data_IF_233020595818
#
_entry.id   IF_233020595818
#
_cell.length_a   1.000
_cell.length_b   1.000
_cell.length_c   1.000
_cell.angle_alpha   90.00
_cell.angle_beta   90.00
_cell.angle_gamma   90.00
#
_symmetry.space_group_name_H-M   'P 1'
#
loop_
_entity.id
_entity.type
_entity.pdbx_description
1 polymer ?
#
# COMPACT_ATOMS: atom_id res chain seq x y z
N UNK A 1 26.54 16.53 -19.25
CA UNK A 1 25.57 16.40 -18.31
C UNK A 1 24.81 16.14 -19.10
N UNK A 2 23.99 14.53 -19.28
CA UNK A 2 22.31 14.63 -19.68
C UNK A 2 21.49 14.79 -18.56
N UNK A 3 20.83 16.21 -19.01
CA UNK A 3 19.92 16.75 -18.28
C UNK A 3 18.51 15.35 -18.44
N UNK A 4 18.76 14.78 -16.97
CA UNK A 4 17.61 13.69 -17.24
C UNK A 4 16.20 14.14 -17.39
N UNK A 5 15.64 13.95 -18.68
CA UNK A 5 14.82 14.58 -19.24
C UNK A 5 13.40 14.25 -18.18
N UNK A 6 12.61 15.43 -17.38
CA UNK A 6 11.72 14.84 -16.09
C UNK A 6 10.20 14.04 -16.74
N UNK A 7 9.75 13.69 -17.03
CA UNK A 7 7.99 12.91 -16.71
C UNK A 7 6.99 14.38 -17.18
N UNK A 8 6.75 14.37 -18.72
CA UNK A 8 5.66 15.74 -18.90
C UNK A 8 4.73 15.28 -18.11
N UNK A 9 4.15 14.10 -18.22
CA UNK A 9 2.73 13.76 -17.18
C UNK A 9 3.08 14.02 -15.88
N UNK A 10 4.80 13.66 -15.28
CA UNK A 10 4.27 14.00 -13.82
C UNK A 10 4.58 15.87 -13.71
N UNK A 11 5.51 16.48 -14.89
CA UNK A 11 5.29 17.56 -14.46
C UNK A 11 4.13 18.53 -14.25
N UNK A 12 3.13 18.10 -15.00
CA UNK A 12 1.65 18.31 -15.28
C UNK A 12 1.01 18.17 -14.17
N UNK A 13 1.35 16.95 -13.30
CA UNK A 13 0.88 16.71 -11.96
C UNK A 13 1.44 17.52 -10.47
N UNK A 14 2.44 17.81 -10.53
CA UNK A 14 3.05 19.19 -9.94
C UNK A 14 2.63 20.26 -9.93
N UNK A 15 2.41 20.68 -11.22
CA UNK A 15 1.76 21.99 -11.43
C UNK A 15 0.41 22.29 -11.09
N UNK A 16 -0.17 21.53 -10.94
CA UNK A 16 -1.93 21.46 -10.75
C UNK A 16 -1.69 21.22 -9.35
N UNK A 17 -0.85 20.81 -8.38
CA UNK A 17 -0.79 19.98 -7.01
C UNK A 17 -1.01 21.48 -6.27
N UNK A 18 -2.41 21.55 -5.50
CA UNK A 18 -1.97 22.73 -4.88
C UNK A 18 -1.86 22.75 -3.41
N UNK A 19 -1.66 21.52 -2.76
CA UNK A 19 -1.05 20.76 -1.22
C UNK A 19 0.34 20.29 -1.16
N UNK A 20 1.16 20.52 -0.41
CA UNK A 20 2.36 19.61 -0.55
C UNK A 20 3.26 19.82 -2.23
N UNK A 21 2.91 21.21 -3.07
CA UNK A 21 3.99 20.75 -3.69
C UNK A 21 5.49 21.02 -3.58
N UNK A 22 5.91 21.68 -2.95
CA UNK A 22 7.41 22.37 -2.42
C UNK A 22 7.90 20.18 -2.14
N UNK A 23 7.58 20.06 -1.02
CA UNK A 23 7.43 18.90 -0.42
C UNK A 23 7.80 17.77 -1.27
N UNK A 24 6.88 17.72 -2.36
CA UNK A 24 6.87 16.15 -3.16
C UNK A 24 7.70 16.83 -4.64
N UNK A 25 8.24 18.22 -4.95
CA UNK A 25 9.12 18.73 -5.63
C UNK A 25 10.65 18.09 -5.29
N UNK A 26 10.65 18.46 -3.63
CA UNK A 26 12.08 17.98 -3.34
C UNK A 26 12.33 16.21 -3.21
N UNK A 27 11.27 15.85 -2.70
CA UNK A 27 11.26 14.21 -2.68
C UNK A 27 11.44 13.51 -4.09
N UNK A 28 10.76 14.05 -5.24
CA UNK A 28 10.98 14.03 -6.61
C UNK A 28 12.63 14.29 -7.48
N UNK A 29 13.10 15.61 -6.89
CA UNK A 29 14.77 15.75 -7.00
C UNK A 29 15.26 14.53 -6.39
N UNK A 30 15.11 14.37 -5.08
CA UNK A 30 15.95 13.18 -4.30
C UNK A 30 15.89 11.53 -4.89
N UNK A 31 14.75 11.17 -5.60
CA UNK A 31 14.53 10.45 -5.79
C UNK A 31 15.12 10.13 -7.39
N UNK A 32 14.56 10.99 -8.13
CA UNK A 32 15.55 10.94 -9.65
C UNK A 32 17.28 10.73 -9.33
N UNK A 33 17.61 11.53 -8.38
CA UNK A 33 19.24 11.82 -7.98
C UNK A 33 19.67 10.77 -7.87
N UNK A 34 18.62 9.14 -7.53
CA UNK A 34 18.91 8.19 -7.27
C UNK A 34 18.86 7.13 -8.28
N UNK A 35 18.32 7.83 -9.25
CA UNK A 35 18.72 6.95 -10.84
C UNK A 35 17.03 6.12 -11.59
N UNK A 36 16.03 6.64 -10.19
CA UNK A 36 14.99 5.83 -10.79
C UNK A 36 14.11 6.69 -12.10
N UNK A 37 13.43 5.65 -12.54
CA UNK A 37 12.93 6.14 -13.55
C UNK A 37 11.35 7.14 -13.31
N UNK A 38 10.80 7.70 -14.02
CA UNK A 38 9.53 8.56 -13.67
C UNK A 38 8.60 8.15 -14.38
N UNK A 39 7.53 8.04 -13.79
CA UNK A 39 5.86 7.24 -14.22
C UNK A 39 4.84 7.68 -13.88
N UNK A 40 3.40 8.09 -14.49
CA UNK A 40 2.44 8.39 -13.74
C UNK A 40 1.18 7.02 -13.52
N UNK A 41 1.04 6.73 -12.35
CA UNK A 41 0.22 5.38 -12.33
C UNK A 41 -0.81 5.58 -11.50
N UNK A 42 -2.05 5.29 -11.46
CA UNK A 42 -2.86 5.88 -10.78
C UNK A 42 -3.24 6.83 -10.24
N UNK A 43 -2.56 7.53 -10.87
CA UNK A 43 -3.04 9.19 -11.04
C UNK A 43 -1.80 9.60 -9.63
N UNK A 44 -0.71 8.97 -9.50
CA UNK A 44 0.32 9.36 -9.01
C UNK A 44 1.74 9.23 -8.99
N UNK A 45 2.60 9.97 -9.38
CA UNK A 45 4.03 10.14 -9.37
C UNK A 45 4.92 8.93 -9.04
N UNK A 46 4.85 8.17 -9.59
CA UNK A 46 5.79 6.41 -9.81
C UNK A 46 6.72 6.53 -10.12
N UNK A 47 7.56 5.90 -9.15
CA UNK A 47 9.09 6.09 -9.78
C UNK A 47 9.68 3.93 -9.52
N UNK A 48 10.32 3.99 -10.44
CA UNK A 48 10.91 2.38 -11.05
C UNK A 48 12.24 2.19 -11.16
N UNK A 49 12.26 1.31 -10.78
CA UNK A 49 13.86 0.12 -11.39
C UNK A 49 13.11 -1.29 -12.04
N UNK A 50 14.17 -0.71 -13.28
CA UNK A 50 14.12 -1.77 -14.37
C UNK A 50 12.35 -2.19 -14.51
N UNK A 51 11.50 -1.32 -14.83
CA UNK A 51 10.26 -1.28 -14.60
C UNK A 51 9.09 -2.04 -13.70
N UNK A 52 9.66 -2.05 -12.44
CA UNK A 52 9.14 -2.48 -11.28
C UNK A 52 9.39 -1.35 -10.61
N UNK A 53 7.97 -1.28 -9.79
CA UNK A 53 7.25 0.02 -9.01
C UNK A 53 8.29 0.08 -7.67
N UNK A 54 9.03 1.00 -7.26
CA UNK A 54 9.67 0.95 -6.21
C UNK A 54 9.12 1.83 -5.13
N UNK A 55 9.10 2.70 -6.01
CA UNK A 55 8.34 4.31 -4.94
C UNK A 55 7.31 5.02 -5.44
N UNK A 56 6.48 5.41 -4.48
CA UNK A 56 5.18 6.46 -5.24
C UNK A 56 5.11 7.68 -4.15
N UNK A 57 5.29 9.08 -4.30
CA UNK A 57 5.16 10.10 -4.04
C UNK A 57 3.15 10.54 -3.80
N UNK A 58 3.20 10.66 -2.88
CA UNK A 58 1.77 10.91 -2.88
C UNK A 58 1.04 11.70 -1.75
N UNK A 59 0.31 12.85 -2.43
CA UNK A 59 -0.41 14.21 -1.34
C UNK A 59 -1.34 13.67 -0.60
N UNK A 60 -1.42 13.38 0.65
CA UNK A 60 -2.84 13.12 1.67
C UNK A 60 -3.51 14.68 2.38
N UNK A 61 -4.64 14.65 2.99
CA UNK A 61 -5.03 15.20 3.64
C UNK A 61 -4.21 16.12 4.06
N UNK A 62 -3.46 15.93 5.33
CA UNK A 62 -2.70 16.17 6.14
C UNK A 62 -1.09 15.87 6.27
N UNK A 63 -0.75 15.06 4.98
CA UNK A 63 0.82 15.15 4.93
C UNK A 63 1.17 14.87 3.74
N UNK A 64 2.60 15.24 2.99
CA UNK A 64 2.84 14.00 1.59
C UNK A 64 3.49 13.07 2.20
N UNK A 65 3.73 11.86 1.50
CA UNK A 65 4.48 10.60 1.64
C UNK A 65 5.41 10.52 0.57
N UNK A 66 6.63 9.90 1.22
CA UNK A 66 7.58 8.89 0.26
C UNK A 66 6.96 7.15 0.54
N UNK A 67 6.36 6.87 -0.57
CA UNK A 67 5.86 5.28 -0.15
C UNK A 67 6.96 4.63 -0.43
N UNK A 68 7.45 3.22 -0.32
CA UNK A 68 8.01 2.29 -0.92
C UNK A 68 7.30 1.27 -0.50
N UNK A 69 7.30 0.31 -2.09
CA UNK A 69 6.66 -1.13 -2.06
C UNK A 69 6.44 -1.91 -1.38
N UNK A 70 8.20 -2.05 -1.11
CA UNK A 70 8.41 -3.46 -0.22
C UNK A 70 9.37 -2.59 0.77
N UNK A 71 8.64 -1.81 1.80
CA UNK A 71 8.96 -0.85 2.56
C UNK A 71 9.59 -2.41 4.11
N UNK A 72 8.94 -3.29 3.94
CA UNK A 72 8.70 -3.98 5.30
C UNK A 72 10.03 -4.60 5.27
N UNK A 73 10.51 -4.78 3.70
CA UNK A 73 11.95 -5.64 3.81
C UNK A 73 13.26 -4.61 3.64
N UNK A 74 12.89 -3.13 3.93
CA UNK A 74 14.08 -2.32 4.46
C UNK A 74 14.44 -2.48 5.44
N UNK A 75 16.17 -1.70 5.73
CA UNK A 75 16.85 -1.33 7.04
C UNK A 75 15.71 -0.38 7.66
N UNK A 76 15.70 0.05 8.87
CA UNK A 76 14.67 1.22 9.32
C UNK A 76 15.73 2.10 10.43
N UNK A 77 17.24 2.56 9.95
CA UNK A 77 18.34 2.52 10.93
C UNK A 77 17.68 3.83 11.87
N UNK A 78 16.66 4.94 11.42
CA UNK A 78 16.36 6.03 11.97
C UNK A 78 14.50 5.66 12.36
N UNK A 79 14.27 4.96 12.02
CA UNK A 79 12.95 4.91 13.08
C UNK A 79 11.55 5.35 12.23
N UNK A 80 11.85 5.85 11.11
CA UNK A 80 11.13 6.87 10.21
C UNK A 80 10.29 5.77 9.53
N UNK A 81 10.47 4.81 9.20
CA UNK A 81 9.34 3.78 8.42
C UNK A 81 8.25 3.84 9.13
N UNK A 82 6.89 4.17 8.72
CA UNK A 82 5.60 4.34 9.46
C UNK A 82 4.69 3.24 8.28
N UNK A 83 4.30 2.13 9.16
CA UNK A 83 3.06 1.52 8.62
C UNK A 83 2.09 1.60 8.78
N UNK A 84 1.13 1.62 7.18
CA UNK A 84 -0.23 3.22 7.22
C UNK A 84 -1.47 2.78 8.04
N UNK A 85 -1.48 1.30 7.93
CA UNK A 85 -2.49 0.50 9.04
C UNK A 85 -1.85 -0.78 9.04
N UNK A 86 -2.44 -1.87 10.41
CA UNK A 86 -2.29 -2.71 10.41
C UNK A 86 -2.68 -4.05 9.98
N UNK A 87 -3.08 -3.78 8.61
CA UNK A 87 -3.47 -4.44 7.55
C UNK A 87 -2.17 -4.61 5.99
N UNK A 88 -1.64 -3.08 6.14
CA UNK A 88 -0.77 -3.44 4.88
C UNK A 88 0.42 -4.04 5.42
N UNK A 89 1.19 -4.95 4.55
CA UNK A 89 1.98 -5.85 4.84
C UNK A 89 3.67 -5.30 4.09
N UNK A 90 3.57 -4.78 2.86
CA UNK A 90 4.80 -4.76 2.40
C UNK A 90 5.04 -3.32 2.48
N UNK A 91 4.25 -2.19 2.36
CA UNK A 91 4.33 -0.81 1.77
C UNK A 91 4.96 -0.21 3.53
N UNK A 92 5.52 0.68 3.04
CA UNK A 92 5.95 1.77 3.95
C UNK A 92 6.15 2.86 3.84
N UNK A 93 5.86 3.92 4.52
CA UNK A 93 5.65 5.40 4.21
C UNK A 93 6.97 6.16 5.36
N UNK A 94 7.46 7.34 4.60
CA UNK A 94 8.02 8.10 5.62
C UNK A 94 7.36 9.72 4.95
N UNK A 95 6.70 10.24 5.87
CA UNK A 95 5.40 11.18 6.34
C UNK A 95 6.26 12.51 6.40
N UNK A 96 5.92 13.80 5.54
CA UNK A 96 6.13 15.21 5.64
C UNK A 96 4.98 16.14 5.62
N UNK A 97 5.14 17.04 6.32
CA UNK A 97 4.61 18.49 6.47
C UNK A 97 5.28 19.76 6.23
N UNK A 98 6.44 19.67 5.88
CA UNK A 98 7.63 20.58 5.94
C UNK A 98 8.70 20.13 4.59
N UNK A 99 8.93 20.99 3.40
CA UNK A 99 10.25 21.30 2.91
C UNK A 99 11.32 21.13 3.29
N UNK A 100 11.44 22.16 4.77
CA UNK A 100 12.28 22.10 5.21
C UNK A 100 13.40 21.13 5.68
N UNK A 101 12.09 20.09 6.37
CA UNK A 101 12.70 18.78 7.04
C UNK A 101 12.74 18.09 5.91
N UNK A 102 12.61 17.65 4.74
CA UNK A 102 12.78 17.10 3.20
C UNK A 102 14.78 16.95 2.86
N UNK A 103 14.95 18.68 3.23
CA UNK A 103 15.73 19.13 3.08
C UNK A 103 17.29 18.37 3.92
N UNK A 104 16.63 18.88 4.78
CA UNK A 104 17.68 18.38 6.72
C UNK A 104 17.82 16.82 6.25
N UNK A 105 17.09 16.20 6.04
CA UNK A 105 17.48 14.91 5.73
C UNK A 105 17.58 14.08 4.65
N UNK A 106 18.07 14.61 3.57
CA UNK A 106 18.32 14.69 2.31
C UNK A 106 19.11 13.34 2.15
N UNK A 107 20.23 13.43 3.18
CA UNK A 107 21.00 12.39 2.67
C UNK A 107 20.71 10.75 3.33
N UNK A 108 19.90 11.25 4.69
CA UNK A 108 19.05 10.11 4.47
C UNK A 108 18.36 9.05 3.67
N UNK A 109 17.79 10.33 3.30
CA UNK A 109 16.42 9.89 2.30
C UNK A 109 17.06 9.34 1.03
N UNK A 110 17.71 9.63 0.46
CA UNK A 110 18.84 9.28 -0.05
C UNK A 110 19.02 8.09 0.15
N UNK A 111 19.89 7.33 0.94
CA UNK A 111 19.80 5.82 1.46
C UNK A 111 18.80 5.53 1.24
N UNK A 112 17.29 5.30 1.94
CA UNK A 112 16.68 5.03 1.53
C UNK A 112 16.07 4.56 0.66
N UNK A 113 15.86 5.05 -0.23
CA UNK A 113 15.69 5.33 -1.77
C UNK A 113 17.04 4.11 -2.40
N UNK A 114 17.63 4.53 -2.03
CA UNK A 114 19.13 3.83 -2.67
C UNK A 114 18.78 1.72 -2.19
N UNK A 115 18.13 1.98 -0.97
CA UNK A 115 17.65 0.48 -0.39
C UNK A 115 16.58 -0.25 -1.12
N UNK A 116 15.73 0.70 -1.39
CA UNK A 116 14.53 0.60 -2.30
C UNK A 116 14.71 0.23 -3.39
N UNK A 117 15.85 0.51 -4.26
CA UNK A 117 16.40 0.35 -5.10
C UNK A 117 17.17 -1.12 -5.06
N UNK A 118 18.08 -1.11 -4.21
CA UNK A 118 18.80 -2.90 -4.15
C UNK A 118 17.68 -3.94 -4.33
N UNK A 119 16.90 -3.09 -3.19
CA UNK A 119 15.67 -4.63 -2.96
C UNK A 119 15.11 -4.91 -4.15
N UNK A 120 14.90 -3.93 -5.09
CA UNK A 120 14.11 -4.31 -6.28
C UNK A 120 15.23 -5.32 -7.39
N UNK A 121 16.31 -4.39 -7.50
CA UNK A 121 17.15 -5.28 -8.08
C UNK A 121 17.74 -6.81 -7.44
N UNK A 122 17.91 -6.72 -6.44
CA UNK A 122 18.02 -8.16 -6.01
C UNK A 122 16.68 -9.27 -5.71
N UNK A 123 15.55 -9.08 -6.69
CA UNK A 123 14.19 -9.31 -6.90
C UNK A 123 13.51 -9.46 -5.79
N UNK A 124 13.74 -9.24 -4.55
CA UNK A 124 13.34 -9.44 -3.26
C UNK A 124 11.53 -9.05 -2.97
N UNK A 125 10.83 -10.79 -1.99
CA UNK A 125 9.88 -10.61 -2.31
C UNK A 125 8.99 -10.48 -1.08
N UNK A 126 8.11 -9.36 -0.57
CA UNK A 126 7.39 -9.38 0.35
C UNK A 126 6.82 -10.78 0.94
N UNK A 127 6.74 -11.63 2.13
CA UNK A 127 5.70 -12.40 2.65
C UNK A 127 4.86 -11.85 2.89
N UNK A 128 3.55 -12.30 2.30
CA UNK A 128 2.78 -12.29 2.57
C UNK A 128 1.80 -12.92 3.86
N UNK A 129 1.20 -13.23 4.54
CA UNK A 129 0.17 -13.42 5.37
C UNK A 129 -1.17 -14.15 4.53
N UNK A 130 -1.01 -15.95 4.54
CA UNK A 130 -1.75 -16.75 4.43
C UNK A 130 -2.93 -16.20 4.79
N UNK A 131 -4.12 -16.79 3.87
CA UNK A 131 -5.82 -16.58 4.24
C UNK A 131 -5.73 -16.96 5.66
N UNK A 132 -5.22 -18.35 6.06
CA UNK A 132 -5.66 -18.64 7.18
C UNK A 132 -4.98 -18.16 9.06
N UNK A 133 -4.38 -17.24 8.21
CA UNK A 133 -3.57 -16.31 9.25
C UNK A 133 -4.21 -15.06 9.96
N UNK A 134 -5.48 -15.07 8.76
CA UNK A 134 -6.43 -14.12 9.38
C UNK A 134 -7.63 -14.68 10.29
N UNK A 135 -7.83 -13.99 11.16
CA UNK A 135 -8.96 -14.22 12.27
C UNK A 135 -10.46 -14.28 11.49
N UNK A 136 -11.21 -15.78 11.80
CA UNK A 136 -12.41 -15.91 11.09
C UNK A 136 -13.22 -15.67 12.60
N UNK A 137 -13.93 -14.30 12.63
CA UNK A 137 -14.73 -13.65 13.44
C UNK A 137 -15.78 -15.26 13.83
N UNK A 138 -15.80 -15.43 15.01
CA UNK A 138 -16.48 -16.85 15.56
C UNK A 138 -18.46 -16.77 14.96
N UNK A 139 -19.05 -15.39 14.78
CA UNK A 139 -20.26 -15.28 13.74
C UNK A 139 -19.95 -16.06 12.57
N UNK A 140 -19.18 -15.69 12.21
CA UNK A 140 -18.90 -16.66 10.83
C UNK A 140 -18.82 -17.88 11.06
N UNK A 141 -17.97 -17.91 12.20
CA UNK A 141 -17.72 -19.55 11.91
C UNK A 141 -18.81 -20.74 12.12
N UNK A 142 -19.69 -19.88 13.10
CA UNK A 142 -20.84 -20.98 13.24
C UNK A 142 -21.87 -21.05 12.35
N UNK A 143 -22.01 -19.39 11.43
CA UNK A 143 -22.49 -19.63 10.09
C UNK A 143 -22.12 -20.91 9.09
N UNK A 144 -20.84 -21.10 9.01
CA UNK A 144 -20.17 -21.94 7.82
C UNK A 144 -20.42 -23.18 8.56
N UNK A 145 -20.10 -23.80 9.96
CA UNK A 145 -20.36 -24.90 10.37
C UNK A 145 -22.13 -25.79 10.32
N UNK A 146 -22.91 -24.28 10.62
CA UNK A 146 -24.42 -24.62 10.02
C UNK A 146 -25.04 -24.53 8.70
N UNK A 147 -24.38 -24.36 7.93
CA UNK A 147 -24.59 -24.06 6.38
C UNK A 147 -23.55 -24.91 5.26
N UNK A 148 -23.73 -25.54 5.16
CA UNK A 148 -22.60 -26.45 4.41
C UNK A 148 -22.20 -25.97 3.11
N UNK A 149 -23.57 -25.86 2.66
CA UNK A 149 -23.21 -24.66 1.20
C UNK A 149 -22.79 -23.39 0.90
N UNK A 150 -22.85 -23.08 2.21
CA UNK A 150 -21.72 -21.19 2.22
C UNK A 150 -20.39 -21.68 2.67
N UNK A 151 -20.02 -22.74 3.64
CA UNK A 151 -18.57 -23.08 3.86
C UNK A 151 -18.21 -23.62 2.35
N UNK A 152 -18.73 -24.44 1.38
CA UNK A 152 -18.19 -25.01 0.08
C UNK A 152 -18.18 -23.45 -0.69
N UNK A 153 -19.10 -22.76 -0.49
CA UNK A 153 -18.99 -21.58 -1.54
C UNK A 153 -17.84 -20.55 -1.01
N UNK A 154 -17.70 -20.39 0.28
CA UNK A 154 -16.36 -19.67 0.68
C UNK A 154 -14.98 -19.94 0.22
N UNK A 155 -14.75 -21.49 0.86
CA UNK A 155 -13.77 -22.08 0.55
C UNK A 155 -13.14 -22.23 -1.02
N UNK A 156 -14.20 -22.22 -2.07
CA UNK A 156 -14.11 -21.75 -3.45
C UNK A 156 -13.90 -20.67 -3.65
N UNK A 157 -13.81 -19.14 -3.21
CA UNK A 157 -13.61 -17.74 -3.06
C UNK A 157 -11.68 -17.64 -3.14
N UNK A 158 -10.96 -16.69 -4.08
CA UNK A 158 -10.08 -16.49 -4.05
C UNK A 158 -9.61 -16.42 -3.02
N UNK A 159 -8.01 -16.90 -2.87
CA UNK A 159 -7.61 -16.16 -1.38
C UNK A 159 -7.59 -14.87 -1.11
N UNK A 160 -7.48 -14.28 -1.64
CA UNK A 160 -8.17 -12.70 -2.05
C UNK A 160 -9.22 -11.98 -1.59
N UNK A 161 -10.64 -13.04 -2.03
CA UNK A 161 -11.94 -12.56 -1.81
C UNK A 161 -11.83 -13.14 -0.44
N UNK A 162 -11.60 -14.30 -0.05
CA UNK A 162 -12.18 -14.78 1.65
C UNK A 162 -11.34 -14.06 2.01
N UNK A 163 -9.90 -13.46 2.40
CA UNK A 163 -9.31 -12.61 2.79
C UNK A 163 -9.82 -10.98 2.94
N UNK A 164 -10.68 -10.61 2.24
CA UNK A 164 -11.50 -9.48 2.09
C UNK A 164 -12.66 -9.50 3.33
N UNK A 165 -12.88 -10.81 3.12
CA UNK A 165 -14.12 -10.95 3.97
C UNK A 165 -14.17 -11.14 5.34
N UNK A 166 -13.04 -11.53 5.26
CA UNK A 166 -12.78 -11.72 6.76
C UNK A 166 -12.45 -10.38 7.18
N UNK A 167 -11.15 -9.75 7.02
CA UNK A 167 -11.08 -8.34 7.84
C UNK A 167 -12.27 -7.57 7.25
N UNK A 168 -13.49 -7.47 6.29
CA UNK A 168 -15.08 -7.03 6.80
C UNK A 168 -15.52 -7.31 7.90
N UNK A 169 -15.58 -8.62 7.97
CA UNK A 169 -16.37 -9.35 9.24
C UNK A 169 -15.76 -8.83 10.44
N UNK A 170 -14.29 -9.15 10.86
CA UNK A 170 -13.30 -8.93 11.84
C UNK A 170 -13.64 -7.46 12.41
N UNK A 171 -13.64 -6.18 11.29
CA UNK A 171 -13.12 -4.97 11.29
C UNK A 171 -14.29 -4.50 12.67
N UNK A 172 -15.62 -4.47 12.76
CA UNK A 172 -16.49 -4.24 13.82
C UNK A 172 -16.17 -4.91 15.05
N UNK A 173 -15.97 -4.22 16.52
CA UNK A 173 -15.89 -4.64 17.57
C UNK A 173 -17.35 -5.46 18.07
N UNK A 174 -17.98 -4.66 17.90
CA UNK A 174 -19.82 -5.43 18.02
C UNK A 174 -20.06 -6.67 17.76
N UNK A 175 -20.68 -7.68 18.34
CA UNK A 175 -21.07 -8.39 17.33
C UNK A 175 -22.09 -8.56 16.56
N UNK A 176 -23.36 -7.98 16.94
CA UNK A 176 -24.28 -7.54 16.08
C UNK A 176 -24.67 -6.93 14.63
N UNK A 177 -23.19 -6.00 14.85
CA UNK A 177 -22.79 -5.97 13.79
C UNK A 177 -21.57 -6.38 12.53
N UNK A 178 -21.42 -7.43 13.48
CA UNK A 178 -20.47 -8.67 12.61
C UNK A 178 -21.58 -9.35 11.81
N UNK A 179 -22.66 -9.92 12.78
CA UNK A 179 -23.60 -10.79 12.08
C UNK A 179 -24.38 -10.38 11.28
N UNK A 180 -25.06 -8.50 11.04
CA UNK A 180 -25.51 -8.40 10.42
C UNK A 180 -24.94 -8.03 8.72
N UNK A 181 -23.26 -7.65 8.94
CA UNK A 181 -22.48 -7.51 7.67
C UNK A 181 -22.32 -9.17 7.23
N UNK A 182 -22.46 -10.48 8.03
CA UNK A 182 -22.00 -11.91 7.48
C UNK A 182 -23.52 -11.83 6.82
N UNK A 183 -24.49 -11.85 7.09
CA UNK A 183 -26.11 -11.73 6.48
C UNK A 183 -26.19 -11.14 5.23
N UNK A 184 -26.00 -9.96 5.32
CA UNK A 184 -25.91 -9.54 3.81
C UNK A 184 -24.59 -10.28 2.79
N UNK A 185 -23.92 -10.22 3.58
CA UNK A 185 -23.01 -10.92 2.51
C UNK A 185 -22.94 -12.35 1.68
N UNK A 186 -23.98 -13.15 2.68
CA UNK A 186 -23.76 -14.76 2.57
C UNK A 186 -24.85 -14.97 1.01
N UNK A 187 -25.03 -14.20 0.34
CA UNK A 187 -25.94 -14.27 -0.91
C UNK A 187 -24.93 -13.75 -2.11
N UNK A 188 -23.95 -13.18 -1.67
CA UNK A 188 -22.90 -12.85 -3.00
C UNK A 188 -21.74 -13.93 -2.83
N UNK A 189 -21.58 -14.46 -1.16
CA UNK A 189 -20.36 -15.71 -1.09
C UNK A 189 -21.33 -16.92 -1.88
N UNK A 190 -22.27 -17.18 -2.21
CA UNK A 190 -23.24 -17.98 -3.02
C UNK A 190 -22.56 -17.70 -4.14
N UNK A 191 -22.78 -16.69 -4.64
CA UNK A 191 -23.04 -16.18 -5.70
C UNK A 191 -21.31 -16.61 -6.21
N UNK A 192 -20.48 -16.79 -5.82
CA UNK A 192 -19.00 -16.72 -5.44
C UNK A 192 -18.42 -15.14 -6.20
N UNK A 193 -18.63 -14.53 -5.68
CA UNK A 193 -18.52 -12.92 -5.50
C UNK A 193 -17.58 -12.66 -4.63
N UNK A 194 -16.56 -11.13 -4.92
CA UNK A 194 -15.72 -10.58 -3.88
C UNK A 194 -16.91 -9.72 -3.40
N UNK A 195 -16.43 -9.10 -2.20
CA UNK A 195 -16.87 -8.20 -0.80
C UNK A 195 -17.10 -6.73 -2.21
N UNK A 196 -16.12 -6.51 -3.08
CA UNK A 196 -16.35 -5.45 -3.80
C UNK A 196 -16.54 -5.50 -5.37
N UNK A 197 -17.44 -6.62 -5.75
CA UNK A 197 -17.53 -6.66 -7.09
C UNK A 197 -18.70 -6.63 -7.79
#
# INVERSE_FOLDING_TARGET
MDDAKTNPKVDAYFDRQKNWRAESQALRAIVLACGLTEELKWGEPCYTVDNANAIIIHGFKEYCALLFFKGALMKDPDGILIRQTENVQGARQIRFTDAAEIERMKDVLAAYVLDAVAIEKAGLKVEYRKTEEFPVPQEFQDRLNAEAALKSAFEALTPGRQRAYLLYFAAPKQVKTREARIEKCVPRILEAKGLND
#
